data_IF_644085134555
#
_entry.id   IF_644085134555
#
_cell.length_a   1.000
_cell.length_b   1.000
_cell.length_c   1.000
_cell.angle_alpha   90.00
_cell.angle_beta   90.00
_cell.angle_gamma   90.00
#
_symmetry.space_group_name_H-M   'P 1'
#
loop_
_entity.id
_entity.type
_entity.pdbx_description
1 polymer ?
2 water ?
#
# COMPACT_ATOMS: atom_id res chain seq x y z
N UNK A 4 -15.17 22.30 -33.70
CA UNK A 4 -13.91 21.72 -33.10
C UNK A 4 -14.16 20.65 -32.06
N UNK A 5 -14.44 19.45 -32.54
CA UNK A 5 -14.11 18.24 -31.78
C UNK A 5 -12.55 18.24 -31.65
N UNK A 6 -11.91 17.09 -31.91
CA UNK A 6 -10.43 16.91 -31.97
C UNK A 6 -9.56 17.59 -30.90
N UNK A 7 -9.41 18.92 -30.97
CA UNK A 7 -8.55 19.69 -30.09
C UNK A 7 -9.11 19.70 -28.66
N UNK A 8 -10.44 19.84 -28.60
CA UNK A 8 -11.22 19.88 -27.36
C UNK A 8 -10.98 18.61 -26.59
N UNK A 9 -10.88 17.48 -27.30
CA UNK A 9 -10.83 16.17 -26.66
C UNK A 9 -9.45 15.78 -26.18
N UNK A 10 -8.39 16.26 -26.86
CA UNK A 10 -7.06 16.11 -26.35
C UNK A 10 -6.99 16.99 -25.14
N UNK A 11 -7.52 18.19 -25.17
CA UNK A 11 -7.48 18.95 -23.93
C UNK A 11 -8.18 18.26 -22.76
N UNK A 12 -9.30 17.58 -23.02
CA UNK A 12 -10.08 17.07 -21.91
C UNK A 12 -9.32 15.97 -21.36
N UNK A 13 -8.47 15.30 -22.17
CA UNK A 13 -7.76 14.18 -21.69
C UNK A 13 -6.52 14.67 -20.94
N UNK A 14 -6.08 15.90 -21.20
CA UNK A 14 -4.99 16.45 -20.39
C UNK A 14 -5.63 16.81 -19.06
N UNK A 15 -6.79 17.40 -19.13
CA UNK A 15 -7.55 17.73 -17.88
C UNK A 15 -7.72 16.51 -16.96
N UNK A 16 -8.15 15.42 -17.58
CA UNK A 16 -8.40 14.20 -16.89
C UNK A 16 -7.19 13.69 -16.14
N UNK A 17 -6.02 13.64 -16.81
CA UNK A 17 -4.79 13.27 -16.24
C UNK A 17 -4.25 14.24 -15.28
N UNK A 18 -4.46 15.57 -15.43
CA UNK A 18 -3.99 16.43 -14.36
C UNK A 18 -4.77 16.18 -13.07
N UNK A 19 -6.06 15.95 -13.16
CA UNK A 19 -6.88 15.67 -11.97
C UNK A 19 -6.33 14.43 -11.27
N UNK A 20 -5.92 13.44 -12.07
CA UNK A 20 -5.40 12.18 -11.54
C UNK A 20 -4.04 12.38 -10.90
N UNK A 21 -3.26 13.25 -11.51
CA UNK A 21 -1.99 13.62 -10.96
C UNK A 21 -2.20 14.34 -9.64
N UNK A 22 -3.18 15.23 -9.51
CA UNK A 22 -3.39 15.92 -8.21
C UNK A 22 -3.47 14.91 -7.06
N UNK A 23 -4.24 13.88 -7.29
CA UNK A 23 -4.63 12.88 -6.26
C UNK A 23 -3.48 11.91 -6.01
N UNK A 24 -2.85 11.47 -7.12
CA UNK A 24 -1.75 10.55 -6.97
C UNK A 24 -0.52 11.22 -6.33
N UNK A 25 -0.26 12.52 -6.54
CA UNK A 25 0.73 13.20 -5.75
C UNK A 25 0.44 13.20 -4.25
N UNK A 26 -0.78 13.55 -3.89
CA UNK A 26 -1.22 13.41 -2.50
C UNK A 26 -0.94 12.01 -1.86
N UNK A 27 -1.39 10.95 -2.49
CA UNK A 27 -1.10 9.59 -2.07
C UNK A 27 0.38 9.26 -1.94
N UNK A 28 1.19 9.84 -2.84
CA UNK A 28 2.61 9.85 -2.65
C UNK A 28 3.03 10.53 -1.38
N UNK A 29 2.54 11.75 -1.11
CA UNK A 29 2.91 12.38 0.16
C UNK A 29 2.48 11.46 1.30
N UNK A 30 1.40 10.73 1.14
CA UNK A 30 0.92 9.93 2.29
C UNK A 30 1.93 8.78 2.53
N UNK A 31 2.37 8.14 1.43
CA UNK A 31 3.31 6.96 1.47
C UNK A 31 4.61 7.42 2.00
N UNK A 32 4.97 8.68 1.70
CA UNK A 32 6.24 9.19 2.23
C UNK A 32 6.18 9.38 3.73
N UNK A 33 5.12 10.05 4.20
CA UNK A 33 4.98 10.26 5.62
C UNK A 33 5.02 8.91 6.32
N UNK A 34 4.34 7.89 5.75
CA UNK A 34 4.21 6.63 6.42
C UNK A 34 5.58 5.96 6.52
N UNK A 35 6.31 5.92 5.43
CA UNK A 35 7.68 5.37 5.49
C UNK A 35 8.58 6.14 6.44
N UNK A 36 8.31 7.45 6.59
CA UNK A 36 9.20 8.27 7.37
C UNK A 36 9.07 7.85 8.81
N UNK A 37 7.81 7.67 9.22
CA UNK A 37 7.43 7.26 10.56
C UNK A 37 7.65 5.76 10.87
N UNK A 38 7.33 4.89 9.92
CA UNK A 38 7.63 3.46 10.06
C UNK A 38 8.12 2.77 8.79
N UNK A 39 9.43 2.70 8.64
CA UNK A 39 9.99 2.13 7.43
C UNK A 39 9.82 0.63 7.22
N UNK A 40 8.63 0.05 7.44
CA UNK A 40 8.56 -1.41 7.30
C UNK A 40 8.55 -1.81 5.82
N UNK A 41 8.50 -3.09 5.47
CA UNK A 41 8.64 -3.44 4.03
C UNK A 41 7.37 -3.21 3.18
N UNK A 42 6.20 -3.38 3.80
CA UNK A 42 4.95 -2.99 3.15
C UNK A 42 4.92 -1.47 2.87
N UNK A 43 5.22 -0.63 3.87
CA UNK A 43 5.37 0.84 3.67
C UNK A 43 6.26 1.23 2.52
N UNK A 44 7.36 0.52 2.39
CA UNK A 44 8.31 0.80 1.40
C UNK A 44 7.82 0.31 0.06
N UNK A 45 7.04 -0.77 -0.01
CA UNK A 45 6.60 -1.12 -1.35
C UNK A 45 5.43 -0.22 -1.78
N UNK A 46 4.75 0.39 -0.82
CA UNK A 46 3.59 1.27 -1.19
C UNK A 46 4.21 2.53 -1.73
N UNK A 47 5.29 2.98 -1.07
CA UNK A 47 6.03 4.13 -1.47
C UNK A 47 6.57 4.00 -2.86
N UNK A 48 7.12 2.83 -3.17
CA UNK A 48 7.57 2.48 -4.51
C UNK A 48 6.46 2.63 -5.52
N UNK A 49 5.34 1.92 -5.33
CA UNK A 49 4.21 2.01 -6.23
C UNK A 49 3.70 3.42 -6.49
N UNK A 50 3.63 4.28 -5.46
CA UNK A 50 3.12 5.68 -5.62
C UNK A 50 4.08 6.55 -6.43
N UNK A 51 5.35 6.53 -6.04
CA UNK A 51 6.45 7.06 -6.88
C UNK A 51 6.29 6.60 -8.36
N UNK A 52 5.98 5.33 -8.55
CA UNK A 52 5.84 4.80 -9.89
C UNK A 52 4.68 5.41 -10.68
N UNK A 53 3.52 5.53 -10.03
CA UNK A 53 2.33 6.10 -10.63
C UNK A 53 2.42 7.60 -10.93
N UNK A 54 3.17 8.35 -10.12
CA UNK A 54 3.33 9.79 -10.28
C UNK A 54 4.28 10.03 -11.48
N UNK A 55 5.26 9.17 -11.64
CA UNK A 55 6.31 9.37 -12.65
C UNK A 55 5.74 9.11 -14.00
N UNK A 56 4.91 8.09 -14.06
CA UNK A 56 4.15 7.74 -15.22
C UNK A 56 3.05 8.72 -15.63
N UNK A 57 2.31 9.28 -14.68
CA UNK A 57 1.31 10.23 -15.05
C UNK A 57 1.97 11.48 -15.62
N UNK A 58 3.07 11.83 -15.01
CA UNK A 58 3.79 12.98 -15.38
C UNK A 58 4.36 12.79 -16.80
N UNK A 59 4.95 11.58 -17.04
CA UNK A 59 5.36 11.18 -18.39
C UNK A 59 4.27 11.27 -19.46
N UNK A 60 3.12 10.62 -19.25
CA UNK A 60 1.95 10.73 -20.12
C UNK A 60 1.35 12.14 -20.32
N UNK A 61 1.38 12.98 -19.29
CA UNK A 61 0.92 14.38 -19.39
C UNK A 61 1.79 15.20 -20.34
N UNK A 62 3.10 14.98 -20.22
CA UNK A 62 4.06 15.55 -21.17
C UNK A 62 3.79 15.16 -22.61
N UNK A 63 3.47 13.90 -22.83
CA UNK A 63 3.07 13.34 -24.10
C UNK A 63 1.84 13.95 -24.64
N UNK A 64 0.79 13.98 -23.83
CA UNK A 64 -0.41 14.59 -24.30
C UNK A 64 -0.22 16.05 -24.67
N UNK A 65 0.47 16.80 -23.85
CA UNK A 65 0.73 18.23 -24.11
C UNK A 65 1.50 18.44 -25.40
N UNK A 66 2.49 17.59 -25.63
CA UNK A 66 3.29 17.57 -26.83
C UNK A 66 2.31 17.34 -27.99
N UNK A 67 1.45 16.33 -27.89
CA UNK A 67 0.56 15.97 -28.96
C UNK A 67 -0.48 17.07 -29.29
N UNK A 68 -1.07 17.71 -28.29
CA UNK A 68 -1.90 18.86 -28.57
C UNK A 68 -1.11 19.94 -29.22
N UNK A 69 0.14 20.22 -28.83
CA UNK A 69 0.88 21.34 -29.48
C UNK A 69 1.06 21.07 -30.98
N UNK A 70 1.37 19.82 -31.33
CA UNK A 70 1.57 19.36 -32.72
C UNK A 70 0.27 19.43 -33.52
N UNK A 71 -0.83 19.06 -32.86
CA UNK A 71 -2.16 19.10 -33.44
C UNK A 71 -2.56 20.55 -33.76
N UNK A 72 -2.24 21.46 -32.86
CA UNK A 72 -2.45 22.90 -33.09
C UNK A 72 -1.58 23.33 -34.30
N UNK A 73 -0.26 23.07 -34.24
CA UNK A 73 0.68 23.38 -35.33
C UNK A 73 0.25 22.74 -36.65
N UNK A 74 -0.24 21.50 -36.65
CA UNK A 74 -0.70 20.91 -37.87
C UNK A 74 -1.93 21.61 -38.46
N UNK A 75 -2.91 22.00 -37.62
CA UNK A 75 -4.08 22.71 -38.10
C UNK A 75 -3.69 24.01 -38.76
N UNK A 76 -2.78 24.73 -38.10
CA UNK A 76 -2.21 25.97 -38.55
C UNK A 76 -1.62 25.83 -39.95
N UNK A 77 -0.74 24.83 -40.15
CA UNK A 77 -0.07 24.55 -41.44
C UNK A 77 -1.11 24.03 -42.49
N UNK B 6 12.35 -24.15 29.85
CA UNK B 6 11.72 -24.27 28.47
C UNK B 6 10.18 -24.23 28.50
N UNK B 7 9.56 -24.79 29.52
CA UNK B 7 8.17 -24.41 29.74
C UNK B 7 8.08 -22.90 29.60
N UNK B 8 8.90 -22.19 30.38
CA UNK B 8 8.86 -20.72 30.42
C UNK B 8 9.37 -20.04 29.15
N UNK B 9 10.31 -20.65 28.44
CA UNK B 9 10.74 -20.07 27.17
C UNK B 9 9.66 -20.16 26.10
N UNK B 10 8.87 -21.25 26.12
CA UNK B 10 7.73 -21.31 25.20
C UNK B 10 6.81 -20.21 25.65
N UNK B 11 6.55 -20.12 26.94
CA UNK B 11 5.66 -19.09 27.33
C UNK B 11 6.36 -17.79 26.90
N UNK B 12 7.68 -17.70 26.99
CA UNK B 12 8.38 -16.46 26.59
C UNK B 12 8.60 -16.28 25.05
N UNK B 13 8.65 -17.37 24.29
CA UNK B 13 8.50 -17.20 22.85
C UNK B 13 7.12 -16.80 22.52
N UNK B 14 6.14 -17.30 23.31
CA UNK B 14 4.73 -17.05 23.02
C UNK B 14 4.74 -15.54 23.02
N UNK B 15 4.76 -14.90 24.18
CA UNK B 15 5.10 -13.46 24.40
C UNK B 15 5.64 -12.63 23.26
N UNK B 16 6.89 -12.92 22.89
CA UNK B 16 7.57 -12.23 21.82
C UNK B 16 6.64 -12.30 20.64
N UNK B 17 5.92 -13.41 20.44
CA UNK B 17 4.91 -13.50 19.35
C UNK B 17 3.63 -12.79 19.58
N UNK B 18 3.05 -12.89 20.75
CA UNK B 18 1.84 -12.13 20.95
C UNK B 18 2.24 -10.63 21.01
N UNK B 19 3.55 -10.33 21.14
CA UNK B 19 3.90 -8.91 21.04
C UNK B 19 3.67 -8.55 19.56
N UNK B 20 4.30 -9.28 18.66
CA UNK B 20 4.16 -8.99 17.26
C UNK B 20 2.72 -8.93 16.67
N UNK B 21 1.72 -9.51 17.36
CA UNK B 21 0.34 -9.61 16.83
C UNK B 21 -0.55 -8.42 17.02
N UNK B 22 -0.45 -7.76 18.16
CA UNK B 22 -1.50 -6.76 18.38
C UNK B 22 -1.18 -5.40 17.70
N UNK B 23 0.11 -5.15 17.50
CA UNK B 23 0.56 -4.09 16.65
C UNK B 23 0.11 -4.44 15.22
N UNK B 24 0.61 -5.59 14.74
CA UNK B 24 0.27 -6.16 13.43
C UNK B 24 -1.18 -5.99 13.06
N UNK B 25 -2.05 -6.37 14.01
CA UNK B 25 -3.48 -6.15 13.90
C UNK B 25 -3.78 -4.64 13.74
N UNK B 26 -2.88 -3.83 14.28
CA UNK B 26 -3.01 -2.36 14.26
C UNK B 26 -2.61 -1.86 12.89
N UNK B 27 -1.62 -2.48 12.28
CA UNK B 27 -1.27 -2.10 10.93
C UNK B 27 -2.39 -2.51 10.03
N UNK B 28 -3.02 -3.67 10.34
CA UNK B 28 -4.25 -4.08 9.62
C UNK B 28 -5.36 -3.04 9.66
N UNK B 29 -5.70 -2.58 10.86
CA UNK B 29 -6.83 -1.70 11.03
C UNK B 29 -6.52 -0.40 10.25
N UNK B 30 -5.26 0.09 10.27
CA UNK B 30 -4.78 1.29 9.51
C UNK B 30 -4.99 1.07 8.01
N UNK B 31 -4.77 -0.17 7.57
CA UNK B 31 -4.86 -0.50 6.14
C UNK B 31 -6.31 -0.60 5.76
N UNK B 32 -7.14 -1.16 6.65
CA UNK B 32 -8.61 -1.18 6.44
C UNK B 32 -9.15 0.21 6.35
N UNK B 33 -8.64 1.07 7.23
CA UNK B 33 -9.14 2.48 7.22
C UNK B 33 -8.79 3.17 5.86
N UNK B 34 -7.55 3.00 5.39
CA UNK B 34 -7.15 3.52 4.07
C UNK B 34 -8.14 3.13 2.98
N UNK B 35 -8.49 1.86 2.99
CA UNK B 35 -9.34 1.29 1.90
C UNK B 35 -10.75 1.84 2.06
N UNK B 36 -11.22 1.93 3.31
CA UNK B 36 -12.52 2.58 3.58
C UNK B 36 -12.56 3.99 2.97
N UNK B 37 -11.52 4.77 3.22
CA UNK B 37 -11.47 6.13 2.77
C UNK B 37 -11.23 6.25 1.27
N UNK B 38 -10.36 5.42 0.69
CA UNK B 38 -10.23 5.34 -0.83
C UNK B 38 -9.74 3.95 -1.34
N UNK B 39 -10.67 3.13 -1.83
CA UNK B 39 -10.33 1.76 -2.21
C UNK B 39 -9.62 1.60 -3.55
N UNK B 40 -8.44 2.19 -3.71
CA UNK B 40 -7.74 2.01 -4.99
C UNK B 40 -6.81 0.76 -4.96
N UNK B 41 -6.14 0.47 -6.08
CA UNK B 41 -5.42 -0.76 -6.22
C UNK B 41 -4.33 -0.91 -5.17
N UNK B 42 -3.59 0.15 -4.95
CA UNK B 42 -2.43 0.15 -4.09
C UNK B 42 -2.86 -0.05 -2.63
N UNK B 43 -4.04 0.51 -2.26
CA UNK B 43 -4.47 0.38 -0.85
C UNK B 43 -4.99 -1.03 -0.62
N UNK B 44 -5.70 -1.59 -1.60
CA UNK B 44 -6.24 -2.97 -1.48
C UNK B 44 -5.17 -4.04 -1.38
N UNK B 45 -4.06 -3.78 -2.08
CA UNK B 45 -2.83 -4.54 -2.09
C UNK B 45 -2.10 -4.57 -0.72
N UNK B 46 -1.75 -3.38 -0.23
CA UNK B 46 -1.38 -3.15 1.18
C UNK B 46 -2.27 -3.86 2.22
N UNK B 47 -3.62 -3.79 2.06
CA UNK B 47 -4.57 -4.47 2.96
C UNK B 47 -4.34 -5.97 2.93
N UNK B 48 -4.29 -6.51 1.70
CA UNK B 48 -3.94 -7.91 1.39
C UNK B 48 -2.69 -8.29 2.13
N UNK B 49 -1.60 -7.52 2.02
CA UNK B 49 -0.40 -7.84 2.73
C UNK B 49 -0.51 -7.80 4.26
N UNK B 50 -1.30 -6.89 4.82
CA UNK B 50 -1.39 -6.77 6.30
C UNK B 50 -2.19 -7.88 6.87
N UNK B 51 -3.17 -8.35 6.13
CA UNK B 51 -3.98 -9.50 6.54
C UNK B 51 -3.14 -10.79 6.54
N UNK B 52 -2.40 -11.04 5.44
CA UNK B 52 -1.30 -12.00 5.42
C UNK B 52 -0.41 -11.97 6.63
N UNK B 53 0.11 -10.82 7.03
CA UNK B 53 0.92 -10.74 8.20
C UNK B 53 0.15 -11.05 9.48
N UNK B 54 -1.13 -10.68 9.60
CA UNK B 54 -1.92 -11.06 10.76
C UNK B 54 -2.12 -12.59 10.73
N UNK B 55 -2.48 -13.12 9.60
CA UNK B 55 -2.80 -14.56 9.49
C UNK B 55 -1.55 -15.46 9.80
N UNK B 56 -0.40 -15.09 9.28
CA UNK B 56 0.90 -15.74 9.61
C UNK B 56 1.29 -15.83 11.11
N UNK B 57 1.17 -14.73 11.86
CA UNK B 57 1.29 -14.61 13.31
C UNK B 57 0.27 -15.44 14.04
N UNK B 58 -0.93 -15.44 13.57
CA UNK B 58 -1.96 -16.26 14.24
C UNK B 58 -1.59 -17.75 14.12
N UNK B 59 -1.31 -18.20 12.89
CA UNK B 59 -0.72 -19.51 12.69
C UNK B 59 0.43 -19.86 13.60
N UNK B 60 1.44 -19.01 13.65
CA UNK B 60 2.55 -19.17 14.58
C UNK B 60 2.13 -19.28 16.04
N UNK B 61 1.22 -18.43 16.51
CA UNK B 61 0.82 -18.52 17.88
C UNK B 61 0.13 -19.86 18.19
N UNK B 62 -0.66 -20.33 17.25
CA UNK B 62 -1.34 -21.65 17.32
C UNK B 62 -0.32 -22.71 17.53
N UNK B 63 0.73 -22.74 16.70
CA UNK B 63 1.88 -23.68 16.89
C UNK B 63 2.53 -23.69 18.25
N UNK B 64 3.00 -22.55 18.74
CA UNK B 64 3.61 -22.47 20.08
C UNK B 64 2.66 -22.85 21.24
N UNK B 65 1.38 -22.47 21.10
CA UNK B 65 0.38 -22.79 22.14
C UNK B 65 0.15 -24.30 22.17
N UNK B 66 0.14 -24.97 21.03
CA UNK B 66 0.08 -26.44 20.97
C UNK B 66 1.31 -27.08 21.54
N UNK B 67 2.48 -26.57 21.11
CA UNK B 67 3.75 -26.95 21.76
C UNK B 67 3.69 -26.83 23.32
N UNK B 68 3.29 -25.70 23.84
CA UNK B 68 3.25 -25.52 25.30
C UNK B 68 2.24 -26.52 25.93
N UNK B 69 1.07 -26.58 25.35
CA UNK B 69 0.01 -27.38 25.97
C UNK B 69 0.48 -28.83 25.95
N UNK B 70 1.16 -29.25 24.89
CA UNK B 70 1.68 -30.62 24.79
C UNK B 70 2.70 -30.83 25.89
N UNK B 71 3.65 -29.90 26.06
CA UNK B 71 4.60 -29.89 27.18
C UNK B 71 3.98 -29.88 28.61
N UNK B 72 2.99 -29.05 28.85
CA UNK B 72 2.24 -29.14 30.10
C UNK B 72 1.64 -30.54 30.30
N UNK B 73 1.00 -31.05 29.24
CA UNK B 73 0.32 -32.35 29.27
C UNK B 73 1.33 -33.45 29.59
N UNK B 74 2.51 -33.37 28.97
CA UNK B 74 3.55 -34.38 29.09
C UNK B 74 3.77 -34.81 30.54
N UNK B 75 4.44 -34.01 31.37
CA UNK B 75 4.63 -34.32 32.81
C UNK B 75 3.45 -35.04 33.54
N UNK B 76 3.33 -36.40 33.50
CA UNK B 76 4.14 -37.39 32.73
C UNK B 76 3.24 -38.38 31.95
#
# INVERSE_FOLDING_TARGET
>A
GSHMSTLKEVQDNITLHEQRLVTTRQKLKDAERAVELDPDDVNKSTLQSRRAAVSALETKLGELKRELADLIAAQKLASKPVDPTGIEPDDHLKEK
>B
GSHMSTLKEVQDNITLHEQRLVTTRQKLKDAERAVELDPDDVNKSTLQSRRAAVSALETKLGELKRELADLIAAQKLASKPVDPTGIEPDDHLKEK
#
